data_IF_978960235867
#
_entry.id   IF_978960235867
#
_cell.length_a   1.000
_cell.length_b   1.000
_cell.length_c   1.000
_cell.angle_alpha   90.00
_cell.angle_beta   90.00
_cell.angle_gamma   90.00
#
_symmetry.space_group_name_H-M   'P 1'
#
loop_
_entity.id
_entity.type
_entity.pdbx_description
1 polymer ?
#
# COMPACT_ATOMS: atom_id res chain seq x y z
N UNK A 1 -2.51 -16.22 -8.31
CA UNK A 1 -1.36 -16.71 -7.55
C UNK A 1 -1.76 -17.53 -6.77
N UNK A 2 -0.35 -18.50 -5.72
CA UNK A 2 -0.38 -19.41 -4.96
C UNK A 2 0.43 -18.90 -3.76
N UNK A 3 0.22 -18.84 -2.60
CA UNK A 3 0.53 -18.09 -1.64
C UNK A 3 1.86 -19.71 -1.04
N UNK A 4 2.73 -19.29 -0.45
CA UNK A 4 4.24 -20.49 -0.20
C UNK A 4 3.25 -21.19 1.11
N UNK A 5 2.18 -20.92 1.70
CA UNK A 5 1.20 -21.69 3.07
C UNK A 5 0.41 -22.63 1.82
N UNK A 6 0.76 -22.55 0.48
CA UNK A 6 -0.75 -23.01 -0.50
C UNK A 6 -2.06 -22.43 -0.17
N UNK A 7 -2.16 -21.10 0.37
CA UNK A 7 -3.77 -20.29 0.25
C UNK A 7 -3.88 -19.57 -0.84
N UNK A 8 -5.08 -18.81 -1.33
CA UNK A 8 -4.76 -18.21 -2.77
C UNK A 8 -4.97 -16.87 -2.05
N UNK A 9 -4.10 -15.86 -2.94
CA UNK A 9 -4.26 -14.90 -2.98
C UNK A 9 -5.28 -14.05 -3.51
N UNK A 10 -5.39 -12.74 -2.90
CA UNK A 10 -6.24 -11.73 -2.97
C UNK A 10 -5.31 -9.99 -3.16
N UNK A 11 -5.30 -9.74 -4.67
CA UNK A 11 -4.68 -8.61 -5.37
C UNK A 11 -5.71 -7.52 -4.45
N UNK A 12 -4.91 -6.15 -3.83
CA UNK A 12 -5.71 -5.24 -2.95
C UNK A 12 -4.63 -4.14 -3.63
N UNK A 13 -5.26 -2.64 -3.37
CA UNK A 13 -4.68 -1.49 -3.25
C UNK A 13 -5.21 -0.50 -2.81
N UNK A 14 -4.54 0.25 -2.57
CA UNK A 14 -5.03 1.59 -1.03
C UNK A 14 -4.85 2.95 -2.19
N UNK A 15 -5.37 3.58 -2.43
CA UNK A 15 -5.03 5.18 -2.97
C UNK A 15 -5.16 6.85 -2.18
N UNK A 16 -3.96 7.59 -2.15
CA UNK A 16 -4.07 8.65 -1.50
C UNK A 16 -3.97 9.86 -2.88
N UNK A 17 -4.89 10.53 -3.18
CA UNK A 17 -4.47 11.72 -3.97
C UNK A 17 -4.08 12.44 -3.52
N UNK A 18 -3.95 13.03 -2.48
CA UNK A 18 -3.58 14.23 -1.42
C UNK A 18 -1.96 14.38 -1.48
N UNK A 19 -1.23 12.89 -1.53
CA UNK A 19 0.10 12.80 -1.55
C UNK A 19 0.39 12.24 -3.12
N UNK A 20 -0.20 11.97 -3.99
CA UNK A 20 0.08 11.76 -5.51
C UNK A 20 0.24 10.01 -5.08
N UNK A 21 -0.13 9.35 -4.75
CA UNK A 21 0.66 7.98 -4.12
C UNK A 21 -0.53 6.86 -4.39
N UNK A 22 -0.13 5.72 -5.37
CA UNK A 22 -0.88 4.41 -5.05
C UNK A 22 -0.16 3.23 -4.64
N UNK A 23 -0.97 2.36 -3.52
CA UNK A 23 -0.35 1.24 -2.93
C UNK A 23 -0.75 0.21 -3.37
N UNK A 24 -0.03 -0.58 -3.99
CA UNK A 24 -0.61 -2.04 -4.67
C UNK A 24 -0.01 -3.31 -4.31
N UNK A 25 -0.85 -4.19 -3.60
CA UNK A 25 0.14 -5.33 -2.88
C UNK A 25 -1.32 -6.26 -2.74
N UNK A 26 -0.60 -7.74 -2.85
CA UNK A 26 -1.07 -8.97 -2.88
C UNK A 26 -1.21 -9.33 -1.44
N UNK A 27 -2.43 -10.13 -0.94
CA UNK A 27 -2.65 -10.66 0.57
C UNK A 27 -3.06 -11.84 -0.06
N UNK A 28 -2.38 -13.15 1.35
CA UNK A 28 -2.87 -14.35 1.42
C UNK A 28 -4.09 -14.06 2.20
N UNK A 29 -5.27 -14.90 1.76
CA UNK A 29 -6.40 -14.86 2.64
C UNK A 29 -6.32 -15.59 3.48
N UNK A 30 -5.53 -17.13 3.54
CA UNK A 30 -5.12 -17.95 4.41
C UNK A 30 -4.35 -17.66 5.65
N UNK A 31 -2.94 -16.61 5.04
CA UNK A 31 -1.88 -16.80 6.26
C UNK A 31 -2.27 -15.14 6.27
N UNK A 32 -2.71 -14.32 6.01
CA UNK A 32 -2.35 -13.01 5.90
C UNK A 32 -1.35 -12.61 5.21
N UNK A 33 -0.07 -13.30 4.84
CA UNK A 33 0.93 -12.85 4.38
C UNK A 33 0.85 -11.99 2.93
N UNK A 34 1.61 -11.01 3.38
CA UNK A 34 2.13 -10.15 1.76
C UNK A 34 3.17 -10.86 0.85
N UNK A 35 2.89 -10.92 -0.30
CA UNK A 35 3.16 -11.24 -1.34
C UNK A 35 4.02 -10.85 -2.21
N UNK A 36 3.45 -9.48 -2.47
CA UNK A 36 3.40 -8.06 -2.97
C UNK A 36 3.15 -7.05 -2.47
N UNK A 37 4.49 -6.06 -2.97
CA UNK A 37 4.25 -4.87 -2.26
C UNK A 37 4.55 -3.63 -2.99
N UNK A 38 4.29 -2.56 -4.10
CA UNK A 38 4.56 -1.48 -4.36
C UNK A 38 3.63 -0.40 -4.37
N UNK A 39 4.58 0.49 -4.54
CA UNK A 39 4.24 2.25 -3.92
C UNK A 39 4.62 2.72 -6.04
N UNK A 40 3.38 3.03 -6.03
CA UNK A 40 3.40 3.71 -7.45
C UNK A 40 2.74 5.52 -7.23
N UNK A 41 3.32 6.15 -8.13
CA UNK A 41 2.63 7.77 -8.05
C UNK A 41 1.00 7.06 -8.53
N UNK A 42 0.51 8.09 -8.28
CA UNK A 42 -1.59 8.13 -8.31
C UNK A 42 -1.35 7.67 -9.84
N UNK A 43 -0.97 8.13 -10.92
CA UNK A 43 -1.30 7.59 -12.03
C UNK A 43 -0.50 6.48 -12.40
N UNK A 44 0.32 5.49 -11.64
CA UNK A 44 0.62 4.59 -11.89
C UNK A 44 1.87 4.85 -12.85
N UNK A 45 2.31 5.85 -13.35
CA UNK A 45 2.94 6.10 -14.24
C UNK A 45 4.67 5.11 -14.04
N UNK A 46 4.82 5.45 -12.59
CA UNK A 46 6.31 5.39 -12.06
C UNK A 46 6.06 4.74 -10.90
N UNK A 47 6.95 3.25 -10.04
CA UNK A 47 7.46 2.91 -9.33
C UNK A 47 8.22 3.57 -8.43
N UNK A 48 7.20 3.74 -7.59
CA UNK A 48 8.66 4.95 -6.49
C UNK A 48 9.36 3.91 -5.44
N UNK A 49 8.27 2.93 -4.44
CA UNK A 49 9.24 2.00 -3.64
C UNK A 49 8.62 0.77 -3.89
N UNK A 50 9.12 -0.39 -3.55
CA UNK A 50 8.82 -1.58 -3.52
C UNK A 50 8.76 -2.78 -2.15
N UNK A 51 8.47 -3.88 -1.88
CA UNK A 51 8.77 -4.55 -0.46
C UNK A 51 8.34 -3.84 0.48
N UNK A 52 8.35 -4.29 2.12
CA UNK A 52 7.95 -3.43 2.95
C UNK A 52 8.54 -2.37 3.10
N UNK A 53 9.16 -1.56 2.11
CA UNK A 53 9.49 -0.20 2.53
C UNK A 53 8.26 0.89 1.67
N UNK A 54 7.68 0.49 0.99
CA UNK A 54 6.81 0.65 0.00
C UNK A 54 5.72 0.88 0.58
N UNK A 55 5.07 0.31 1.92
CA UNK A 55 4.17 0.02 2.82
C UNK A 55 3.99 1.20 3.89
N UNK A 56 5.49 0.93 4.20
CA UNK A 56 5.63 2.11 5.32
C UNK A 56 5.84 3.28 5.29
N UNK A 57 6.47 4.15 4.10
CA UNK A 57 6.41 5.19 3.14
C UNK A 57 4.83 5.65 3.31
N UNK A 58 3.63 5.03 2.26
CA UNK A 58 2.57 4.75 2.02
C UNK A 58 1.97 5.37 3.40
N UNK A 59 2.16 4.28 4.51
CA UNK A 59 1.67 4.77 5.47
C UNK A 59 2.18 5.70 6.26
N UNK A 60 3.15 6.06 6.68
CA UNK A 60 4.17 7.64 7.27
C UNK A 60 2.96 8.67 6.41
N UNK A 61 3.17 8.46 4.68
CA UNK A 61 2.78 9.69 4.37
C UNK A 61 0.77 10.27 4.66
N UNK A 62 0.36 8.87 4.10
CA UNK A 62 -0.96 8.97 4.95
C UNK A 62 -1.74 9.34 6.24
N UNK A 63 -0.82 9.08 7.22
CA UNK A 63 -1.13 8.86 8.80
C UNK A 63 -0.71 10.30 9.02
N UNK A 64 0.48 10.55 8.91
CA UNK A 64 1.20 12.04 9.56
C UNK A 64 -0.01 13.20 9.17
N UNK A 65 -0.51 12.90 8.17
CA UNK A 65 -1.44 14.30 7.62
C UNK A 65 -2.86 14.35 8.40
N UNK A 66 -3.42 12.76 8.91
CA UNK A 66 -4.71 12.90 9.38
C UNK A 66 -4.44 13.52 11.03
N UNK A 67 -3.58 13.76 11.75
CA UNK A 67 -3.38 14.80 12.76
C UNK A 67 -3.24 16.19 12.44
N UNK A 68 -2.71 16.32 11.33
CA UNK A 68 -2.42 17.72 10.86
C UNK A 68 -3.60 18.18 10.62
N UNK A 69 -5.14 17.74 10.33
CA UNK A 69 -5.85 17.98 9.85
C UNK A 69 -7.49 18.29 10.75
N UNK A 70 -7.10 17.78 12.16
CA UNK A 70 -7.82 17.80 13.29
C UNK A 70 -7.40 19.35 13.63
N UNK A 71 -6.54 20.03 13.26
CA UNK A 71 -5.40 21.52 14.13
C UNK A 71 -6.24 22.55 13.22
N UNK A 72 -7.10 22.21 11.79
CA UNK A 72 -8.03 23.45 11.22
C UNK A 72 -9.92 23.29 11.52
N UNK A 73 -10.31 23.08 12.73
CA UNK A 73 -11.90 23.17 12.63
C UNK A 73 -12.30 23.86 14.18
#
# INVERSE_FOLDING_TARGET
MQCACGGETKDSMSISKLHDLRWEFVICKSCGRIDMDILFNYSRTKIILKGYQARLFYREQTINRKNSNEDEE
#
